data_IF_368768289182
#
_entry.id   IF_368768289182
#
_cell.length_a   1.000
_cell.length_b   1.000
_cell.length_c   1.000
_cell.angle_alpha   90.00
_cell.angle_beta   90.00
_cell.angle_gamma   90.00
#
_symmetry.space_group_name_H-M   'P 1'
#
loop_
_entity.id
_entity.type
_entity.pdbx_description
1 polymer ?
#
# COMPACT_ATOMS: atom_id res chain seq x y z
N UNK A 1 -25.15 -24.42 -14.33
CA UNK A 1 -24.21 -24.90 -14.08
C UNK A 1 -23.49 -23.49 -13.03
N UNK A 2 -23.83 -23.69 -12.04
CA UNK A 2 -23.46 -22.68 -10.88
C UNK A 2 -22.18 -23.61 -9.83
N UNK A 3 -21.27 -22.97 -9.40
CA UNK A 3 -20.53 -23.61 -8.63
C UNK A 3 -20.89 -22.89 -6.93
N UNK A 4 -21.32 -23.77 -6.31
CA UNK A 4 -21.79 -23.77 -5.28
C UNK A 4 -20.26 -23.46 -4.56
N UNK A 5 -20.05 -22.38 -4.17
CA UNK A 5 -18.71 -22.30 -3.17
C UNK A 5 -18.99 -22.66 -1.64
N UNK A 6 -17.80 -23.28 -0.91
CA UNK A 6 -18.09 -23.59 0.18
C UNK A 6 -18.31 -22.52 1.42
N UNK A 7 -19.00 -22.87 2.41
CA UNK A 7 -19.33 -22.01 3.87
C UNK A 7 -17.77 -21.54 3.96
N UNK A 8 -16.66 -22.42 3.98
CA UNK A 8 -15.24 -21.92 4.29
C UNK A 8 -14.86 -20.95 3.43
N UNK A 9 -15.23 -21.26 2.17
CA UNK A 9 -14.53 -19.79 1.00
C UNK A 9 -15.05 -19.02 1.48
N UNK A 10 -16.72 -19.09 1.30
CA UNK A 10 -17.26 -17.32 1.97
C UNK A 10 -16.69 -16.82 2.87
N UNK A 11 -16.38 -17.65 4.25
CA UNK A 11 -16.14 -17.18 5.34
C UNK A 11 -14.59 -16.70 5.02
N UNK A 12 -13.73 -17.23 4.99
CA UNK A 12 -12.38 -16.57 3.95
C UNK A 12 -11.93 -15.30 3.09
N UNK A 13 -12.88 -15.49 1.98
CA UNK A 13 -13.33 -13.82 1.77
C UNK A 13 -14.25 -12.94 2.26
N UNK A 14 -14.81 -13.35 3.51
CA UNK A 14 -15.75 -12.08 4.20
C UNK A 14 -14.44 -11.87 5.46
N UNK A 15 -13.39 -12.51 5.73
CA UNK A 15 -12.49 -12.02 6.46
C UNK A 15 -11.41 -11.29 5.89
N UNK A 16 -10.70 -11.62 4.42
CA UNK A 16 -10.17 -10.70 3.58
C UNK A 16 -10.56 -9.43 2.91
N UNK A 17 -11.82 -9.46 3.07
CA UNK A 17 -12.97 -8.31 2.51
C UNK A 17 -12.61 -6.98 3.75
N UNK A 18 -12.31 -7.53 5.04
CA UNK A 18 -12.50 -6.54 6.03
C UNK A 18 -11.16 -5.65 5.97
N UNK A 19 -10.23 -6.30 5.72
CA UNK A 19 -8.55 -5.41 6.13
C UNK A 19 -7.98 -4.68 4.93
N UNK A 20 -8.99 -3.81 4.22
CA UNK A 20 -8.64 -3.10 3.14
C UNK A 20 -6.93 -2.32 2.95
N UNK A 21 -6.78 -1.99 2.35
CA UNK A 21 -4.98 -1.42 2.00
C UNK A 21 -4.90 -1.32 3.23
N UNK A 22 -4.07 -1.31 4.08
CA UNK A 22 -3.19 -0.73 5.24
C UNK A 22 -1.81 -0.86 4.96
N UNK A 23 -1.44 0.59 5.40
CA UNK A 23 -0.14 0.79 5.50
C UNK A 23 0.47 1.37 6.35
N UNK A 24 1.70 1.72 7.02
CA UNK A 24 2.23 1.93 7.98
C UNK A 24 2.09 3.79 7.42
N UNK A 25 1.40 4.42 8.70
CA UNK A 25 1.65 6.05 8.99
C UNK A 25 3.24 6.30 9.39
N UNK A 26 3.59 7.19 8.08
CA UNK A 26 4.96 7.82 8.47
C UNK A 26 4.89 9.25 8.43
N UNK A 27 5.92 9.85 9.38
CA UNK A 27 6.33 11.31 9.50
C UNK A 27 7.50 11.48 8.55
N UNK A 28 6.83 12.74 7.54
CA UNK A 28 8.54 13.24 6.98
C UNK A 28 9.41 13.65 7.83
N UNK A 29 10.57 14.31 7.19
CA UNK A 29 11.62 14.98 8.22
C UNK A 29 11.00 15.86 9.10
N UNK A 30 10.29 16.51 8.82
CA UNK A 30 9.46 17.88 9.74
C UNK A 30 8.73 17.16 11.06
N UNK A 31 8.76 15.83 10.92
CA UNK A 31 7.69 15.05 12.19
C UNK A 31 6.39 15.73 11.42
N UNK A 32 5.81 15.61 10.40
CA UNK A 32 4.70 16.04 9.59
C UNK A 32 3.77 14.78 9.30
N UNK A 33 2.88 13.95 9.52
CA UNK A 33 2.28 12.94 8.59
C UNK A 33 2.64 13.54 6.92
N UNK A 34 3.23 12.60 5.82
CA UNK A 34 3.39 12.07 5.20
C UNK A 34 2.42 12.07 4.42
N UNK A 35 1.91 12.73 3.26
CA UNK A 35 0.77 12.23 2.16
C UNK A 35 1.08 11.14 1.41
N UNK A 36 0.29 10.55 0.69
CA UNK A 36 0.23 9.72 0.54
C UNK A 36 -0.18 10.08 -1.25
N UNK A 37 0.76 9.56 -2.53
CA UNK A 37 0.72 10.28 -3.50
C UNK A 37 0.52 8.99 -4.73
N UNK A 38 0.37 9.08 -5.80
CA UNK A 38 0.65 7.51 -6.90
C UNK A 38 1.32 7.97 -7.98
N UNK A 39 2.22 7.53 -8.36
CA UNK A 39 3.16 7.42 -9.57
C UNK A 39 2.66 7.79 -11.17
N UNK A 40 3.33 8.55 -11.89
CA UNK A 40 3.12 8.70 -13.43
C UNK A 40 3.30 7.62 -14.05
N UNK A 41 2.51 7.67 -15.35
CA UNK A 41 2.57 6.47 -15.71
C UNK A 41 3.55 5.93 -16.76
N UNK A 42 4.17 7.35 -16.78
CA UNK A 42 5.47 6.79 -17.99
C UNK A 42 7.15 6.02 -17.71
N UNK A 43 6.61 5.61 -16.35
CA UNK A 43 8.23 4.80 -15.96
C UNK A 43 7.54 3.44 -15.93
N UNK A 44 8.67 2.61 -15.30
CA UNK A 44 8.67 1.24 -14.83
C UNK A 44 8.36 0.96 -13.43
N UNK A 45 7.62 2.27 -12.42
CA UNK A 45 7.12 2.65 -11.50
C UNK A 45 5.85 2.77 -11.45
N UNK A 46 4.95 2.90 -12.71
CA UNK A 46 3.69 3.54 -13.14
C UNK A 46 2.89 2.58 -12.21
N UNK A 47 1.53 4.24 -11.27
CA UNK A 47 0.60 3.78 -10.53
C UNK A 47 0.98 2.95 -9.03
N UNK A 48 2.29 2.95 -8.80
CA UNK A 48 2.95 2.39 -7.65
C UNK A 48 2.76 3.82 -6.69
N UNK A 49 1.95 3.29 -5.59
CA UNK A 49 1.68 4.07 -4.31
C UNK A 49 3.31 4.70 -3.78
N UNK A 50 3.26 5.70 -3.56
CA UNK A 50 4.80 6.22 -2.59
C UNK A 50 4.22 7.68 -1.32
N UNK A 51 4.47 7.95 -0.14
CA UNK A 51 4.37 8.50 0.69
C UNK A 51 5.51 9.53 0.45
N UNK A 52 5.29 10.96 0.96
CA UNK A 52 6.21 12.10 0.87
C UNK A 52 5.94 12.91 1.51
N UNK A 53 6.51 13.84 1.62
CA UNK A 53 6.27 15.15 2.19
C UNK A 53 5.10 15.81 2.04
N UNK A 54 4.48 16.24 3.01
CA UNK A 54 3.00 16.94 2.37
C UNK A 54 3.33 18.66 1.65
N UNK A 55 4.56 19.18 2.49
CA UNK A 55 5.07 20.64 1.44
C UNK A 55 6.22 20.05 0.97
N UNK A 56 6.31 19.18 0.53
CA UNK A 56 7.04 18.92 -0.83
C UNK A 56 8.37 19.50 -0.85
N UNK A 57 8.86 20.20 0.36
CA UNK A 57 9.96 20.49 0.92
C UNK A 57 11.01 19.78 1.40
N UNK A 58 11.13 18.38 2.36
CA UNK A 58 12.22 18.09 2.73
C UNK A 58 12.83 17.10 2.10
N UNK A 59 12.40 17.00 0.84
CA UNK A 59 12.75 15.14 0.20
C UNK A 59 12.62 13.93 1.12
N UNK A 60 11.37 13.86 1.62
CA UNK A 60 11.10 12.70 2.36
C UNK A 60 10.31 11.93 1.66
N UNK A 61 10.84 10.85 0.80
CA UNK A 61 9.98 9.91 -0.11
C UNK A 61 10.43 8.06 0.48
N UNK A 62 9.09 7.75 0.41
CA UNK A 62 9.24 6.43 0.37
C UNK A 62 7.84 5.57 0.03
N UNK A 63 8.56 4.34 -0.90
CA UNK A 63 7.20 3.19 -1.21
C UNK A 63 6.25 3.48 -0.57
N UNK A 64 5.08 2.79 -0.67
CA UNK A 64 4.10 2.55 -0.46
C UNK A 64 3.94 1.01 0.03
N UNK A 65 4.49 0.43 1.17
CA UNK A 65 4.50 -1.25 1.19
C UNK A 65 3.13 -1.66 2.37
N UNK A 66 1.93 -2.30 1.66
CA UNK A 66 1.12 -2.80 2.63
C UNK A 66 1.40 -3.64 3.14
N UNK A 67 0.65 -3.73 4.87
CA UNK A 67 0.77 -4.29 5.99
C UNK A 67 0.79 -5.68 5.77
N UNK A 68 0.27 -6.43 4.77
CA UNK A 68 -0.16 -7.32 4.35
C UNK A 68 0.96 -8.52 3.49
N UNK A 69 1.94 -7.29 2.95
CA UNK A 69 3.05 -7.91 2.01
C UNK A 69 3.88 -8.26 2.88
N UNK A 70 4.44 -9.41 2.66
CA UNK A 70 5.95 -10.12 3.33
C UNK A 70 7.03 -9.18 2.93
N UNK A 71 7.76 -8.83 3.92
CA UNK A 71 8.85 -8.17 3.99
C UNK A 71 10.20 -8.26 2.56
N UNK A 72 9.84 -9.60 1.94
CA UNK A 72 10.64 -10.16 1.06
C UNK A 72 10.74 -9.27 -0.10
N UNK A 73 9.39 -8.73 -0.12
CA UNK A 73 8.68 -8.23 -1.69
C UNK A 73 9.56 -6.64 -1.34
N UNK A 74 9.83 -6.12 -0.34
CA UNK A 74 10.48 -4.74 -0.18
C UNK A 74 12.05 -4.46 -0.36
N UNK A 75 12.59 -5.83 -0.39
CA UNK A 75 14.27 -5.86 -0.82
C UNK A 75 14.57 -5.50 -2.19
N UNK A 76 13.33 -6.05 -2.61
CA UNK A 76 14.13 -6.00 -4.56
C UNK A 76 13.96 -5.01 -5.07
N UNK A 77 14.01 -3.74 -4.18
CA UNK A 77 13.58 -2.17 -5.03
C UNK A 77 14.30 -1.09 -4.45
#
# INVERSE_FOLDING_TARGET
MLALYSREMLEAMRNDIDDGLRFRNVNCLYGLRASVRISDKQNENRYRLYQCCPRDQCGFFEWFIPLNMPLSYAEDF
#
